data_IF_454415008488
#
_entry.id   IF_454415008488
#
_cell.length_a   1.000
_cell.length_b   1.000
_cell.length_c   1.000
_cell.angle_alpha   90.00
_cell.angle_beta   90.00
_cell.angle_gamma   90.00
#
_symmetry.space_group_name_H-M   'P 1'
#
loop_
_entity.id
_entity.type
_entity.pdbx_description
1 polymer ?
#
# COMPACT_ATOMS: atom_id res chain seq x y z
N UNK A 1 -6.39 32.68 -17.81
CA UNK A 1 -6.26 31.36 -19.05
C UNK A 1 -6.60 31.42 -20.49
N UNK A 2 -4.87 31.25 -21.19
CA UNK A 2 -5.11 30.74 -22.56
C UNK A 2 -5.51 29.90 -22.82
N UNK A 3 -6.52 29.97 -24.49
CA UNK A 3 -6.54 28.49 -24.98
C UNK A 3 -6.21 28.77 -26.17
N UNK A 4 -5.61 27.89 -26.46
CA UNK A 4 -4.96 27.73 -27.89
C UNK A 4 -5.27 26.18 -28.62
N UNK A 5 -5.69 26.24 -30.07
CA UNK A 5 -5.65 25.07 -31.01
C UNK A 5 -4.92 24.93 -31.93
N UNK A 6 -4.16 23.71 -32.00
CA UNK A 6 -2.53 23.41 -32.71
C UNK A 6 -2.83 22.28 -33.45
N UNK A 7 -3.44 22.47 -35.11
CA UNK A 7 -3.63 21.26 -36.23
C UNK A 7 -2.05 20.80 -36.45
N UNK A 8 -1.05 21.37 -36.66
CA UNK A 8 0.07 20.80 -36.46
C UNK A 8 0.91 20.53 -35.87
N UNK A 9 2.39 19.37 -36.36
CA UNK A 9 3.20 18.70 -34.96
C UNK A 9 3.87 20.62 -34.95
N UNK A 10 4.26 21.66 -36.00
CA UNK A 10 4.91 22.57 -35.50
C UNK A 10 4.40 23.28 -35.00
N UNK A 11 3.17 23.78 -34.90
CA UNK A 11 2.45 24.98 -34.65
C UNK A 11 2.19 24.44 -32.93
N UNK A 12 2.15 22.72 -32.93
CA UNK A 12 2.06 22.46 -31.09
C UNK A 12 3.43 22.74 -29.95
N UNK A 13 4.71 22.12 -31.30
CA UNK A 13 6.06 22.31 -30.56
C UNK A 13 6.51 24.08 -30.22
N UNK A 14 5.88 25.09 -31.14
CA UNK A 14 6.03 26.35 -31.27
C UNK A 14 5.36 26.52 -29.94
N UNK A 15 4.21 26.43 -29.76
CA UNK A 15 3.04 26.86 -28.72
C UNK A 15 3.77 26.23 -27.37
N UNK A 16 4.52 25.23 -26.83
CA UNK A 16 5.30 24.08 -25.98
C UNK A 16 6.05 25.19 -25.60
N UNK A 17 7.35 25.47 -26.66
CA UNK A 17 8.17 26.30 -26.54
C UNK A 17 8.36 27.35 -25.95
N UNK A 18 6.94 28.69 -26.69
CA UNK A 18 6.49 29.46 -26.28
C UNK A 18 6.56 30.03 -24.51
N UNK A 19 6.41 28.52 -23.96
CA UNK A 19 6.46 28.64 -21.92
C UNK A 19 7.83 28.84 -21.98
N UNK A 20 8.53 29.38 -21.14
CA UNK A 20 9.78 29.77 -20.75
C UNK A 20 9.67 27.98 -19.60
N UNK A 21 10.90 28.33 -18.56
CA UNK A 21 10.90 27.38 -17.15
C UNK A 21 9.87 27.65 -16.03
N UNK A 22 9.85 26.67 -15.82
CA UNK A 22 8.52 26.56 -13.92
C UNK A 22 7.38 26.04 -14.43
N UNK A 23 7.10 25.61 -15.73
CA UNK A 23 6.11 24.97 -16.03
C UNK A 23 5.63 23.84 -15.62
N UNK A 24 4.59 23.18 -15.41
CA UNK A 24 4.38 21.70 -15.30
C UNK A 24 3.21 21.69 -16.52
N UNK A 25 3.23 20.64 -16.91
CA UNK A 25 2.30 19.52 -18.11
C UNK A 25 1.17 18.65 -17.24
N UNK A 26 0.32 19.14 -17.79
CA UNK A 26 -0.72 17.49 -17.48
C UNK A 26 -1.75 17.31 -19.12
N UNK A 27 -1.70 16.38 -19.38
CA UNK A 27 -2.64 15.35 -20.77
C UNK A 27 -3.73 14.80 -20.33
N UNK A 28 -4.59 15.12 -20.51
CA UNK A 28 -5.55 14.15 -20.69
C UNK A 28 -6.53 14.30 -21.98
N UNK A 29 -7.32 12.72 -22.09
CA UNK A 29 -7.66 12.69 -23.30
C UNK A 29 -9.39 13.27 -23.65
N UNK A 30 -9.65 14.14 -22.28
CA UNK A 30 -11.10 14.71 -22.36
C UNK A 30 -10.96 15.78 -21.22
N UNK A 31 -12.14 17.00 -22.06
CA UNK A 31 -12.07 18.46 -21.52
C UNK A 31 -12.94 17.61 -19.78
N UNK A 32 -12.69 18.23 -18.90
CA UNK A 32 -13.69 18.17 -17.37
C UNK A 32 -13.73 19.62 -17.34
N UNK A 33 -14.81 19.95 -17.10
CA UNK A 33 -14.94 21.41 -17.06
C UNK A 33 -16.03 21.57 -15.50
N UNK A 34 -15.32 22.44 -14.86
CA UNK A 34 -16.52 22.67 -13.15
C UNK A 34 -18.24 23.29 -13.81
N UNK A 35 -18.69 23.23 -12.69
CA UNK A 35 -19.59 23.96 -12.63
C UNK A 35 -19.99 25.60 -13.70
N UNK A 36 -18.89 26.25 -13.47
CA UNK A 36 -18.40 27.78 -14.33
C UNK A 36 -17.99 27.46 -15.60
N UNK A 37 -17.98 26.01 -16.09
CA UNK A 37 -17.67 25.82 -17.73
C UNK A 37 -15.55 26.15 -17.74
N UNK A 38 -15.02 26.43 -16.67
CA UNK A 38 -13.24 26.49 -16.51
C UNK A 38 -12.81 25.01 -16.37
N UNK A 39 -11.52 24.68 -16.44
CA UNK A 39 -11.02 23.39 -16.30
C UNK A 39 -11.35 23.14 -14.76
N UNK A 40 -11.83 21.60 -14.41
CA UNK A 40 -11.96 21.03 -13.41
C UNK A 40 -10.90 20.01 -13.43
N UNK A 41 -9.81 20.50 -13.02
CA UNK A 41 -8.65 19.59 -12.73
C UNK A 41 -8.71 19.41 -10.95
N UNK A 42 -9.57 17.42 -11.14
CA UNK A 42 -10.48 17.43 -9.86
C UNK A 42 -9.37 16.21 -9.75
N UNK A 43 -8.66 15.62 -8.14
CA UNK A 43 -8.56 14.91 -7.92
C UNK A 43 -9.38 13.47 -7.95
N UNK A 44 -7.83 12.16 -7.91
CA UNK A 44 -8.64 10.55 -8.18
C UNK A 44 -9.92 10.82 -6.95
N UNK A 45 -9.52 10.84 -5.83
CA UNK A 45 -10.33 11.18 -4.27
C UNK A 45 -11.95 11.96 -4.89
N UNK A 46 -11.87 12.77 -5.17
CA UNK A 46 -13.02 13.08 -5.65
C UNK A 46 -13.99 12.88 -6.63
N UNK A 47 -13.29 11.57 -7.23
CA UNK A 47 -14.02 11.33 -8.72
C UNK A 47 -14.66 9.84 -7.85
N UNK A 48 -13.86 9.14 -7.41
CA UNK A 48 -14.16 7.64 -6.95
C UNK A 48 -14.15 7.78 -5.58
N UNK A 49 -14.09 8.86 -4.59
CA UNK A 49 -14.48 8.46 -3.24
C UNK A 49 -13.27 7.30 -2.46
N UNK A 50 -13.37 7.45 -0.65
CA UNK A 50 -12.40 6.14 -0.24
C UNK A 50 -12.77 5.06 -0.02
N UNK A 51 -11.99 3.88 0.39
CA UNK A 51 -11.94 2.89 0.35
C UNK A 51 -10.69 2.80 1.68
N UNK A 52 -11.56 3.38 3.10
CA UNK A 52 -10.77 3.69 4.05
C UNK A 52 -9.67 2.22 4.40
N UNK A 53 -9.97 1.37 4.41
CA UNK A 53 -8.62 -0.03 5.03
C UNK A 53 -7.84 0.14 3.37
N UNK A 54 -8.44 0.16 2.44
CA UNK A 54 -7.37 -0.04 1.34
C UNK A 54 -6.34 1.20 1.22
N UNK A 55 -7.01 2.44 1.63
CA UNK A 55 -5.95 3.47 2.06
C UNK A 55 -4.91 2.94 2.73
N UNK A 56 -6.02 2.87 4.11
CA UNK A 56 -4.60 2.48 5.45
C UNK A 56 -3.81 1.50 4.95
N UNK A 57 -3.98 0.74 4.60
CA UNK A 57 -2.89 -0.59 4.07
C UNK A 57 -1.83 -0.18 2.82
N UNK A 58 -2.45 0.61 2.12
CA UNK A 58 -1.74 1.11 1.27
C UNK A 58 -0.80 2.33 1.44
N UNK A 59 -1.23 2.86 2.24
CA UNK A 59 -0.48 4.29 3.21
C UNK A 59 0.81 3.63 3.82
N UNK A 60 0.62 2.48 4.62
CA UNK A 60 1.48 1.53 5.06
C UNK A 60 2.53 1.17 4.52
N UNK A 61 1.94 0.14 3.33
CA UNK A 61 3.08 -0.46 2.29
C UNK A 61 3.95 0.54 1.51
N UNK A 62 3.45 1.85 1.25
CA UNK A 62 4.23 2.52 0.60
C UNK A 62 5.09 2.55 1.60
N UNK A 63 5.09 3.67 2.48
CA UNK A 63 5.70 3.86 3.81
C UNK A 63 7.05 3.23 3.63
N UNK A 64 6.55 1.48 4.05
CA UNK A 64 7.41 0.68 3.77
C UNK A 64 8.51 0.48 2.67
N UNK A 65 7.90 0.97 1.39
CA UNK A 65 8.75 0.28 0.04
C UNK A 65 9.90 1.83 0.34
N UNK A 66 9.35 2.86 0.52
CA UNK A 66 10.16 3.95 0.20
C UNK A 66 11.33 3.98 1.74
N UNK A 67 11.21 3.51 3.06
CA UNK A 67 11.96 3.07 3.91
C UNK A 67 12.96 1.94 3.39
N UNK A 68 12.50 1.17 2.72
CA UNK A 68 13.62 0.40 2.00
C UNK A 68 14.58 0.60 0.83
N UNK A 69 13.84 1.42 0.12
CA UNK A 69 14.41 1.31 -1.54
C UNK A 69 14.92 2.89 -1.24
N UNK A 70 14.53 3.95 -0.35
CA UNK A 70 15.17 5.12 -0.66
C UNK A 70 16.65 5.58 0.43
N UNK A 71 17.29 5.77 0.53
CA UNK A 71 18.73 5.84 1.00
C UNK A 71 17.99 7.18 1.97
N UNK A 72 18.63 6.69 3.16
CA UNK A 72 17.88 8.64 3.91
C UNK A 72 16.68 8.54 4.68
N UNK A 73 15.83 7.73 3.86
CA UNK A 73 14.39 8.05 4.07
C UNK A 73 13.76 8.04 5.70
N UNK A 74 13.77 8.99 6.08
CA UNK A 74 14.05 8.70 7.34
C UNK A 74 11.81 8.81 7.67
N UNK A 75 11.67 8.26 8.91
CA UNK A 75 10.13 7.96 9.11
C UNK A 75 9.66 9.50 9.29
N UNK A 76 9.34 10.21 8.41
CA UNK A 76 8.77 11.36 8.16
C UNK A 76 7.34 11.35 8.52
N UNK A 77 6.45 12.08 9.26
CA UNK A 77 4.97 12.28 8.77
C UNK A 77 4.67 12.12 7.94
N UNK A 78 5.06 12.37 6.30
CA UNK A 78 4.91 13.49 5.50
C UNK A 78 4.08 12.16 4.54
N UNK A 79 2.82 12.35 5.56
CA UNK A 79 2.11 11.08 4.45
C UNK A 79 1.23 11.31 3.00
N UNK A 80 1.53 13.24 2.85
CA UNK A 80 1.54 13.85 1.57
C UNK A 80 2.15 12.89 0.53
N UNK A 81 3.68 12.71 0.53
CA UNK A 81 3.86 12.35 -0.05
C UNK A 81 4.44 10.80 -0.12
N UNK A 82 3.73 10.07 0.48
CA UNK A 82 3.66 8.42 0.54
C UNK A 82 1.89 8.69 -0.67
N UNK A 83 1.55 9.48 -0.50
CA UNK A 83 -0.18 9.61 -1.24
C UNK A 83 0.46 9.86 -2.75
N UNK A 84 1.22 10.62 -2.85
CA UNK A 84 2.03 10.80 -4.41
C UNK A 84 2.76 10.06 -5.02
N UNK A 85 3.16 9.34 -4.57
CA UNK A 85 3.73 8.77 -4.89
C UNK A 85 3.50 7.28 -5.47
N UNK A 86 2.48 6.78 -4.30
CA UNK A 86 1.01 5.54 -4.68
C UNK A 86 0.25 6.12 -5.93
N UNK A 87 0.12 7.38 -6.15
CA UNK A 87 -0.75 7.30 -7.19
C UNK A 87 -0.46 6.86 -8.88
N UNK A 88 1.07 7.41 -8.44
CA UNK A 88 1.48 6.50 -9.88
C UNK A 88 1.24 4.62 -10.08
N UNK A 89 0.95 4.04 -8.51
CA UNK A 89 0.36 2.45 -8.97
C UNK A 89 -0.93 2.75 -9.11
N UNK A 90 -2.08 3.65 -8.97
CA UNK A 90 -3.18 3.29 -8.80
C UNK A 90 -3.76 4.05 -7.69
N UNK A 91 -3.10 4.31 -7.06
CA UNK A 91 -3.75 4.95 -5.57
C UNK A 91 -4.63 6.17 -5.60
N UNK A 92 -5.71 6.18 -5.45
CA UNK A 92 -6.73 7.70 -4.79
C UNK A 92 -6.17 8.14 -4.28
N UNK A 93 -5.67 9.51 -4.70
CA UNK A 93 -5.06 10.75 -3.89
C UNK A 93 -5.61 12.05 -3.87
N UNK A 94 -5.47 13.13 -3.10
CA UNK A 94 -5.33 14.61 -2.79
C UNK A 94 -5.15 15.04 -3.62
N UNK A 95 -3.92 14.86 -4.51
CA UNK A 95 -3.12 15.36 -5.35
C UNK A 95 -3.81 15.43 -7.07
N UNK A 96 -2.90 16.46 -7.41
CA UNK A 96 -3.10 16.20 -9.32
C UNK A 96 -1.69 16.31 -9.57
N UNK A 97 -1.78 14.74 -10.33
CA UNK A 97 -0.48 14.32 -10.80
C UNK A 97 -0.24 15.33 -12.31
N UNK A 98 1.36 15.89 -12.28
CA UNK A 98 1.66 16.53 -13.74
C UNK A 98 3.23 16.16 -13.79
N UNK A 99 3.46 16.70 -15.16
CA UNK A 99 4.60 16.16 -15.51
C UNK A 99 5.63 17.02 -15.40
N UNK A 100 7.17 17.30 -15.41
CA UNK A 100 8.17 18.16 -15.97
C UNK A 100 8.08 18.21 -17.10
N UNK A 101 7.95 17.07 -18.13
CA UNK A 101 7.90 16.37 -19.50
C UNK A 101 6.84 16.99 -20.60
N UNK A 102 7.02 17.81 -21.25
CA UNK A 102 5.68 18.27 -22.27
C UNK A 102 5.60 16.76 -22.85
N UNK A 103 6.63 15.83 -23.21
CA UNK A 103 6.20 14.78 -24.22
C UNK A 103 5.68 13.95 -23.40
N UNK A 104 5.71 13.62 -22.13
CA UNK A 104 5.24 12.43 -21.33
C UNK A 104 3.56 12.92 -21.24
N UNK A 105 3.44 14.45 -21.17
CA UNK A 105 1.92 14.74 -20.90
C UNK A 105 1.25 14.80 -22.18
N UNK A 106 1.64 14.75 -23.05
CA UNK A 106 1.49 14.46 -25.08
C UNK A 106 0.65 13.26 -25.02
N UNK A 107 1.32 12.50 -24.40
CA UNK A 107 1.30 10.73 -24.62
C UNK A 107 0.16 10.32 -23.80
N UNK A 108 0.01 10.96 -22.75
CA UNK A 108 -1.47 10.75 -21.89
C UNK A 108 -2.30 11.91 -22.48
N UNK A 109 -2.65 12.67 -23.18
CA UNK A 109 -3.37 13.33 -24.17
C UNK A 109 -3.73 12.65 -24.85
N UNK A 110 -3.07 11.98 -25.50
CA UNK A 110 -3.28 11.13 -27.02
C UNK A 110 -3.89 9.68 -26.35
N UNK A 111 -3.59 8.52 -25.28
CA UNK A 111 -3.57 7.69 -25.08
C UNK A 111 -4.47 7.56 -23.57
N UNK A 112 -5.88 6.87 -23.73
CA UNK A 112 -7.02 6.11 -23.20
C UNK A 112 -6.47 5.74 -22.34
N UNK A 113 -6.77 5.16 -20.91
CA UNK A 113 -6.31 4.15 -19.79
C UNK A 113 -7.77 3.34 -19.77
N UNK A 114 -7.29 2.12 -20.14
CA UNK A 114 -8.50 0.74 -19.97
C UNK A 114 -7.78 -0.24 -19.05
N UNK A 115 -8.39 -1.09 -18.54
CA UNK A 115 -8.60 -1.86 -17.41
C UNK A 115 -9.77 -2.84 -17.50
N UNK A 116 -9.17 -3.96 -17.05
CA UNK A 116 -10.19 -4.86 -17.43
C UNK A 116 -9.80 -6.04 -16.25
N UNK A 117 -10.57 -6.92 -15.38
CA UNK A 117 -10.51 -7.84 -14.68
C UNK A 117 -9.75 -9.56 -15.44
N UNK A 118 -8.83 -9.81 -15.20
CA UNK A 118 -8.19 -10.72 -15.61
C UNK A 118 -7.75 -12.09 -14.45
N UNK A 119 -8.36 -13.15 -14.77
CA UNK A 119 -8.19 -14.69 -14.14
C UNK A 119 -6.89 -15.36 -14.50
N UNK A 120 -6.02 -15.51 -14.05
CA UNK A 120 -4.79 -16.28 -14.32
C UNK A 120 -4.51 -17.75 -13.93
N UNK A 121 -4.54 -19.03 -14.59
CA UNK A 121 -4.39 -20.43 -13.81
C UNK A 121 -2.92 -20.11 -13.59
N UNK A 122 -2.02 -20.30 -12.56
CA UNK A 122 -0.92 -20.33 -11.97
C UNK A 122 -0.88 -21.61 -11.27
N UNK A 123 0.57 -21.84 -11.14
CA UNK A 123 0.79 -23.05 -9.80
C UNK A 123 1.90 -22.35 -8.99
N UNK A 124 1.67 -22.58 -7.71
CA UNK A 124 2.06 -21.97 -6.48
C UNK A 124 4.03 -23.14 -6.66
N UNK A 125 4.77 -22.26 -5.86
CA UNK A 125 5.75 -22.68 -5.52
C UNK A 125 6.04 -24.64 -5.52
N UNK A 126 4.91 -25.43 -5.28
CA UNK A 126 4.83 -26.60 -4.88
C UNK A 126 4.07 -27.05 -6.11
N UNK A 127 3.59 -26.62 -7.56
CA UNK A 127 2.73 -27.24 -8.19
C UNK A 127 1.19 -27.33 -7.81
N UNK A 128 0.98 -26.76 -6.78
CA UNK A 128 -0.58 -26.29 -6.63
C UNK A 128 -1.23 -25.37 -7.47
N UNK A 129 -2.62 -25.95 -8.07
CA UNK A 129 -2.90 -25.17 -9.28
C UNK A 129 -3.85 -23.90 -8.15
N UNK A 130 -3.46 -22.95 -8.85
CA UNK A 130 -4.97 -21.61 -8.09
C UNK A 130 -5.22 -20.31 -9.28
N UNK A 131 -6.27 -19.59 -9.23
CA UNK A 131 -6.92 -18.68 -9.69
C UNK A 131 -6.12 -17.51 -9.37
N UNK A 132 -5.82 -16.99 -10.17
CA UNK A 132 -4.94 -15.00 -9.58
C UNK A 132 -5.73 -14.20 -10.44
N UNK A 133 -6.68 -13.70 -9.47
CA UNK A 133 -7.27 -12.20 -9.84
C UNK A 133 -6.62 -11.20 -9.92
N UNK A 134 -6.50 -10.77 -11.06
CA UNK A 134 -5.74 -9.32 -11.81
C UNK A 134 -6.20 -8.34 -12.28
N UNK A 135 -5.84 -6.86 -12.14
CA UNK A 135 -6.26 -5.61 -12.73
C UNK A 135 -5.29 -5.50 -13.85
N UNK A 136 -5.84 -5.98 -14.90
CA UNK A 136 -4.88 -5.81 -16.14
C UNK A 136 -5.70 -4.47 -16.91
N UNK A 137 -4.29 -3.27 -17.39
CA UNK A 137 -3.76 -2.24 -17.79
C UNK A 137 -3.79 -1.86 -18.83
N UNK A 138 -3.79 -1.03 -19.41
CA UNK A 138 -3.29 -0.78 -20.54
C UNK A 138 -3.60 0.72 -20.87
N UNK A 139 -2.88 0.91 -22.17
CA UNK A 139 -3.38 2.35 -22.87
C UNK A 139 -3.42 2.35 -24.34
N UNK A 140 -4.37 2.68 -24.72
CA UNK A 140 -5.14 2.17 -26.02
C UNK A 140 -5.12 3.96 -26.85
N UNK A 141 -4.01 3.70 -27.96
CA UNK A 141 -4.14 5.56 -28.73
C UNK A 141 -5.21 5.98 -29.01
N UNK A 142 -5.61 7.06 -28.84
CA UNK A 142 -7.49 7.95 -29.07
C UNK A 142 -7.46 8.20 -30.82
N UNK A 143 -8.67 8.44 -30.88
CA UNK A 143 -8.82 8.80 -31.88
C UNK A 143 -9.37 10.41 -31.49
N UNK A 144 -9.41 11.48 -32.44
CA UNK A 144 -9.86 12.75 -31.99
C UNK A 144 -8.88 13.63 -31.29
N UNK A 145 -9.65 14.29 -30.27
CA UNK A 145 -8.75 15.92 -29.70
C UNK A 145 -8.27 15.25 -28.41
N UNK A 146 -7.36 15.58 -27.96
CA UNK A 146 -6.50 15.72 -26.81
C UNK A 146 -6.09 16.94 -26.46
N UNK A 147 -5.90 17.17 -24.87
CA UNK A 147 -6.03 18.14 -23.97
C UNK A 147 -4.66 18.57 -22.78
N UNK A 148 -4.25 19.33 -23.28
CA UNK A 148 -2.78 19.64 -22.91
C UNK A 148 -2.83 20.98 -21.75
N UNK A 149 -2.94 20.89 -20.46
CA UNK A 149 -2.75 21.90 -19.63
C UNK A 149 -1.74 22.69 -18.93
N UNK A 150 -0.77 23.52 -19.09
CA UNK A 150 0.16 24.26 -18.82
C UNK A 150 0.04 24.79 -17.60
N UNK A 151 0.48 24.58 -16.14
CA UNK A 151 0.36 24.87 -14.98
C UNK A 151 1.91 25.63 -14.44
N UNK A 152 1.81 26.66 -14.19
CA UNK A 152 2.41 27.89 -14.04
C UNK A 152 2.59 27.78 -12.36
N UNK A 153 4.51 26.93 -12.35
CA UNK A 153 4.43 26.79 -10.64
C UNK A 153 4.67 28.02 -9.90
N UNK A 154 4.97 29.21 -10.58
CA UNK A 154 4.63 30.64 -10.05
C UNK A 154 3.63 31.33 -9.09
N UNK A 155 2.39 30.53 -10.03
CA UNK A 155 1.38 30.82 -9.25
C UNK A 155 0.94 29.95 -8.41
N UNK A 156 1.06 28.67 -8.45
CA UNK A 156 0.92 27.56 -7.57
C UNK A 156 1.47 28.48 -6.26
N UNK A 157 2.39 28.44 -5.85
CA UNK A 157 2.95 29.27 -5.19
C UNK A 157 2.44 30.58 -4.64
N UNK A 158 2.16 31.30 -5.86
CA UNK A 158 1.26 32.49 -5.10
C UNK A 158 0.12 32.32 -4.51
N UNK A 159 -0.90 30.75 -4.69
CA UNK A 159 -2.06 30.37 -4.29
C UNK A 159 -1.75 29.84 -2.93
N UNK A 160 -0.65 29.58 -2.79
CA UNK A 160 -0.21 28.63 -1.45
C UNK A 160 -0.19 27.33 -1.70
N UNK A 161 -0.61 26.68 -2.82
CA UNK A 161 -0.59 25.17 -3.58
C UNK A 161 1.03 24.77 -3.34
N UNK A 162 1.75 23.80 -3.23
CA UNK A 162 2.88 23.37 -3.50
C UNK A 162 2.82 22.16 -4.41
N UNK A 163 3.91 22.24 -4.90
CA UNK A 163 3.88 21.49 -5.81
C UNK A 163 5.95 20.38 -6.08
N UNK A 164 5.85 19.38 -5.92
CA UNK A 164 6.91 18.23 -4.76
C UNK A 164 7.47 17.91 -6.60
N UNK A 165 8.69 17.79 -6.79
CA UNK A 165 9.48 16.83 -7.94
C UNK A 165 9.36 15.52 -7.58
N UNK A 166 8.72 14.64 -7.60
CA UNK A 166 9.18 13.31 -6.88
C UNK A 166 10.48 12.83 -7.44
N UNK A 167 11.06 12.66 -8.27
CA UNK A 167 12.19 12.45 -8.96
C UNK A 167 13.67 12.58 -7.78
N UNK A 168 13.33 13.78 -7.03
CA UNK A 168 13.89 13.69 -5.41
C UNK A 168 13.94 12.81 -4.85
N UNK A 169 13.01 11.98 -4.86
CA UNK A 169 13.07 10.45 -4.07
C UNK A 169 13.48 9.04 -5.00
N UNK A 170 14.87 9.42 -5.46
CA UNK A 170 15.12 8.27 -5.89
C UNK A 170 15.23 7.05 -4.80
N UNK A 171 15.45 6.48 -5.91
CA UNK A 171 15.55 4.63 -5.41
C UNK A 171 17.18 4.14 -5.46
N UNK A 172 17.58 3.47 -4.49
CA UNK A 172 18.88 3.33 -4.80
C UNK A 172 19.36 2.40 -6.14
N UNK A 173 18.30 1.46 -6.51
CA UNK A 173 18.16 0.64 -7.78
C UNK A 173 17.24 1.14 -8.63
N UNK A 174 17.08 0.76 -9.95
CA UNK A 174 16.35 0.64 -10.62
C UNK A 174 15.85 2.26 -11.16
N UNK A 175 14.80 2.57 -11.37
CA UNK A 175 13.88 3.47 -12.49
C UNK A 175 12.17 3.35 -12.06
N UNK A 176 11.96 3.89 -10.88
CA UNK A 176 10.49 3.71 -10.48
C UNK A 176 9.40 4.91 -11.58
N UNK A 177 8.47 4.43 -11.80
CA UNK A 177 7.33 5.12 -12.77
C UNK A 177 7.55 6.90 -12.70
N UNK A 178 7.32 7.30 -11.40
CA UNK A 178 7.35 8.66 -10.85
C UNK A 178 9.14 9.25 -11.78
N UNK A 179 9.91 8.51 -11.72
CA UNK A 179 11.08 9.50 -12.12
C UNK A 179 10.94 9.01 -14.02
N UNK A 180 10.32 8.04 -14.48
CA UNK A 180 10.54 8.02 -15.74
C UNK A 180 9.29 9.23 -16.71
N UNK A 181 8.32 9.85 -15.52
CA UNK A 181 7.11 10.38 -15.98
C UNK A 181 7.25 11.66 -15.77
N UNK A 182 8.99 12.31 -15.29
CA UNK A 182 9.57 12.98 -14.69
C UNK A 182 8.02 14.16 -13.84
N UNK A 183 7.50 12.97 -12.63
CA UNK A 183 6.48 13.38 -11.91
C UNK A 183 6.67 14.65 -11.17
N UNK A 184 5.40 15.32 -11.04
CA UNK A 184 5.22 16.57 -10.00
C UNK A 184 4.00 15.85 -9.10
N UNK A 185 4.01 16.38 -7.57
CA UNK A 185 2.75 16.17 -7.00
C UNK A 185 2.38 17.79 -6.73
N UNK A 186 0.96 17.80 -7.25
CA UNK A 186 0.20 18.93 -7.26
C UNK A 186 -0.95 18.87 -6.25
N UNK A 187 -0.89 19.85 -4.88
CA UNK A 187 -1.68 19.96 -4.17
C UNK A 187 -1.23 19.81 -2.42
N UNK A 188 -2.01 19.28 -1.74
CA UNK A 188 -3.00 18.46 -1.16
C UNK A 188 -4.34 19.16 -2.09
N UNK A 189 -5.29 18.96 -2.96
CA UNK A 189 -6.47 19.85 -3.54
C UNK A 189 -7.84 19.44 -2.70
N UNK A 190 -8.09 19.63 -1.40
CA UNK A 190 -9.00 19.12 -0.22
C UNK A 190 -10.71 19.41 -1.09
N UNK A 191 -10.61 20.92 -1.23
CA UNK A 191 -11.67 21.13 -1.08
C UNK A 191 -12.24 21.52 -2.37
N UNK A 192 -11.52 22.41 -3.51
CA UNK A 192 -11.89 22.91 -5.05
C UNK A 192 -10.92 21.56 -5.47
N UNK A 193 -10.80 21.53 -7.12
CA UNK A 193 -9.81 21.43 -7.94
C UNK A 193 -8.76 22.78 -8.02
N UNK A 194 -7.65 22.22 -8.69
CA UNK A 194 -6.67 23.23 -9.06
C UNK A 194 -7.30 24.50 -9.92
N UNK A 195 -7.40 25.82 -8.76
CA UNK A 195 -7.54 27.00 -9.44
C UNK A 195 -7.08 27.43 -11.19
N UNK A 196 -8.20 27.96 -11.33
CA UNK A 196 -8.30 28.41 -13.16
C UNK A 196 -6.63 29.06 -13.16
N UNK A 197 -6.68 30.07 -12.09
CA UNK A 197 -5.23 31.41 -12.24
C UNK A 197 -4.11 30.73 -12.58
N UNK A 198 -4.20 29.19 -11.74
CA UNK A 198 -3.04 28.27 -11.99
C UNK A 198 -2.59 27.79 -13.17
N UNK A 199 -3.67 27.99 -14.37
CA UNK A 199 -2.84 27.62 -15.59
C UNK A 199 -2.78 28.07 -16.67
N UNK A 200 -1.75 28.45 -17.14
CA UNK A 200 -1.33 29.66 -18.27
C UNK A 200 -2.20 29.55 -19.56
N UNK A 201 -2.33 27.76 -20.17
CA UNK A 201 -2.68 27.73 -20.93
C UNK A 201 -3.54 26.15 -20.85
N UNK A 202 -4.36 26.34 -21.72
CA UNK A 202 -5.23 25.05 -21.96
C UNK A 202 -4.73 25.18 -24.11
N UNK A 203 -4.09 23.96 -24.18
CA UNK A 203 -4.11 23.64 -25.94
C UNK A 203 -5.00 22.47 -26.20
N UNK A 204 -5.42 22.45 -27.15
CA UNK A 204 -5.96 21.45 -27.76
C UNK A 204 -5.24 20.88 -28.89
N UNK A 205 -5.75 19.96 -29.39
CA UNK A 205 -4.91 19.37 -30.65
C UNK A 205 -5.12 17.72 -30.76
N UNK A 206 -5.29 17.54 -32.71
CA UNK A 206 -5.62 15.94 -32.98
C UNK A 206 -4.28 15.80 -31.74
N UNK A 207 -4.92 14.20 -31.74
CA UNK A 207 -4.48 12.90 -30.84
C UNK A 207 -2.80 12.50 -31.74
N UNK A 208 -3.21 12.40 -33.06
CA UNK A 208 -2.08 12.60 -33.52
C UNK A 208 -0.72 13.15 -33.61
N UNK A 209 -1.46 14.59 -33.76
CA UNK A 209 -0.17 15.72 -33.77
C UNK A 209 0.41 15.56 -31.54
N UNK A 210 -0.97 14.81 -30.69
CA UNK A 210 0.04 14.64 -29.59
C UNK A 210 1.13 13.53 -29.12
N UNK A 211 0.69 12.43 -30.57
CA UNK A 211 1.15 11.24 -30.44
C UNK A 211 2.36 11.16 -30.89
N UNK A 212 2.37 12.47 -32.46
CA UNK A 212 3.89 12.37 -33.51
C UNK A 212 5.09 13.09 -32.26
N UNK A 213 4.00 14.44 -31.59
CA UNK A 213 5.07 15.45 -30.54
C UNK A 213 5.57 14.05 -29.16
N UNK A 214 5.15 13.30 -28.76
CA UNK A 214 5.52 12.19 -27.56
C UNK A 214 6.62 11.74 -28.10
N UNK A 215 6.76 11.59 -29.33
CA UNK A 215 7.22 10.18 -30.10
C UNK A 215 7.59 9.05 -29.68
N UNK A 216 9.10 8.44 -29.37
CA UNK A 216 9.26 7.12 -28.64
C UNK A 216 9.20 6.46 -27.23
N UNK A 217 8.19 7.95 -26.73
CA UNK A 217 7.54 7.32 -25.36
C UNK A 217 5.94 6.57 -25.64
N UNK A 218 6.38 5.35 -24.71
CA UNK A 218 5.33 4.31 -25.11
C UNK A 218 4.82 3.69 -23.50
N UNK A 219 3.74 2.49 -23.83
CA UNK A 219 3.44 2.21 -21.95
C UNK A 219 4.65 1.48 -21.02
N UNK A 220 5.38 0.93 -22.10
CA UNK A 220 6.37 0.02 -21.38
C UNK A 220 7.61 0.90 -21.21
N UNK A 221 7.96 2.04 -21.27
CA UNK A 221 8.93 2.92 -21.05
C UNK A 221 8.57 3.62 -19.74
N UNK A 222 7.21 4.50 -19.83
CA UNK A 222 6.37 5.17 -18.75
C UNK A 222 5.58 3.91 -17.47
N UNK A 223 5.59 2.76 -17.84
CA UNK A 223 5.40 1.89 -17.12
C UNK A 223 5.81 0.70 -16.52
N UNK A 224 7.61 0.73 -16.46
CA UNK A 224 8.27 -0.41 -16.13
C UNK A 224 7.96 -1.45 -15.41
N UNK A 225 8.75 -2.76 -15.95
CA UNK A 225 8.14 -3.93 -15.67
C UNK A 225 8.80 -3.84 -14.09
N UNK A 226 8.53 -4.76 -12.88
CA UNK A 226 9.13 -5.09 -11.79
C UNK A 226 10.35 -4.97 -11.79
N UNK A 227 11.10 -5.77 -12.92
CA UNK A 227 12.71 -5.33 -12.78
C UNK A 227 13.62 -3.94 -12.91
N UNK A 228 12.70 -3.52 -13.42
CA UNK A 228 13.33 -2.23 -13.79
C UNK A 228 12.58 -0.82 -12.32
N UNK A 229 11.35 -1.28 -11.73
CA UNK A 229 11.00 -0.74 -10.80
C UNK A 229 11.11 -1.20 -9.72
N UNK A 230 11.76 -1.11 -8.77
CA UNK A 230 12.17 -1.49 -6.97
C UNK A 230 10.75 -0.95 -6.46
N UNK A 231 10.49 0.01 -6.62
CA UNK A 231 9.02 0.40 -5.73
C UNK A 231 7.63 -0.37 -6.42
N UNK A 232 7.31 -0.65 -7.83
CA UNK A 232 6.35 -1.61 -7.64
C UNK A 232 6.71 -3.48 -7.81
N UNK A 233 7.93 -3.87 -7.59
CA UNK A 233 8.00 -4.80 -7.72
C UNK A 233 8.07 -4.94 -6.00
N UNK A 234 8.39 -4.53 -4.77
CA UNK A 234 7.85 -4.16 -3.46
C UNK A 234 6.61 -4.09 -3.30
N UNK A 235 5.84 -3.36 -3.85
CA UNK A 235 4.28 -3.38 -4.02
C UNK A 235 3.66 -4.71 -4.35
N UNK A 236 4.50 -4.80 -5.62
CA UNK A 236 3.75 -6.75 -5.69
C UNK A 236 4.28 -7.95 -5.05
N UNK A 237 4.87 -7.70 -4.19
CA UNK A 237 5.82 -8.77 -3.67
C UNK A 237 4.23 -9.16 -2.23
N UNK A 238 3.28 -8.51 -1.53
CA UNK A 238 1.82 -8.43 -0.83
C UNK A 238 1.26 -9.80 -1.19
N UNK A 239 1.57 -10.81 -0.02
CA UNK A 239 0.67 -11.64 0.12
C UNK A 239 -0.63 -11.66 -0.77
N UNK A 240 -1.05 -12.61 -1.36
CA UNK A 240 -1.93 -13.27 -2.38
C UNK A 240 -3.18 -13.56 -1.28
N UNK A 241 -4.59 -12.65 -0.91
CA UNK A 241 -5.49 -13.21 -0.32
C UNK A 241 -6.92 -13.67 -1.10
N UNK A 242 -7.03 -15.02 -0.18
CA UNK A 242 -8.63 -16.30 -1.39
C UNK A 242 -9.25 -15.32 -1.06
N UNK A 243 -10.39 -15.25 -2.24
CA UNK A 243 -11.55 -14.71 -2.56
C UNK A 243 -12.35 -15.76 -1.97
N UNK A 244 -13.18 -15.41 -0.71
CA UNK A 244 -14.14 -16.30 0.02
C UNK A 244 -15.66 -16.59 -0.38
N UNK A 245 -16.06 -15.70 -1.42
CA UNK A 245 -17.24 -16.35 -2.20
C UNK A 245 -17.24 -16.84 -3.41
N UNK A 246 -16.32 -17.69 -3.70
CA UNK A 246 -16.33 -18.43 -5.09
C UNK A 246 -17.02 -19.60 -4.37
N UNK A 247 -17.51 -20.65 -5.21
CA UNK A 247 -17.90 -21.57 -4.60
C UNK A 247 -16.69 -22.79 -4.97
N UNK A 248 -16.73 -23.36 -3.68
CA UNK A 248 -15.72 -24.29 -3.16
C UNK A 248 -15.42 -26.27 -3.12
N UNK A 249 -16.59 -25.95 -4.83
CA UNK A 249 -16.14 -27.17 -5.68
C UNK A 249 -14.69 -26.87 -6.61
N UNK A 250 -14.36 -26.08 -6.77
CA UNK A 250 -13.39 -25.73 -7.56
C UNK A 250 -11.82 -25.22 -7.39
N UNK A 251 -11.10 -25.22 -8.40
CA UNK A 251 -9.36 -24.24 -7.93
C UNK A 251 -9.58 -23.22 -6.99
N UNK A 252 -9.02 -23.06 -6.10
CA UNK A 252 -9.49 -21.69 -5.00
C UNK A 252 -8.88 -20.63 -5.81
N UNK A 253 -9.22 -19.40 -6.01
CA UNK A 253 -8.79 -17.84 -6.24
C UNK A 253 -8.53 -17.08 -5.24
N UNK A 254 -7.25 -16.85 -5.87
CA UNK A 254 -6.63 -15.39 -4.95
C UNK A 254 -6.79 -14.02 -5.82
N UNK A 255 -6.73 -13.20 -4.66
CA UNK A 255 -6.46 -11.74 -5.50
C UNK A 255 -5.62 -10.72 -4.65
N UNK A 256 -4.63 -10.00 -5.07
CA UNK A 256 -3.83 -9.03 -4.57
C UNK A 256 -4.22 -8.38 -3.48
N UNK A 257 -3.73 -8.54 -2.45
CA UNK A 257 -3.61 -7.41 -1.55
C UNK A 257 -3.89 -5.94 -1.41
N UNK A 258 -3.35 -5.67 -2.53
CA UNK A 258 -3.25 -4.17 -3.03
C UNK A 258 -3.22 -4.16 -4.45
N UNK A 259 -4.91 -4.06 -4.72
CA UNK A 259 -5.31 -3.95 -6.69
C UNK A 259 -4.45 -3.17 -6.97
N UNK A 260 -3.44 -3.08 -7.88
CA UNK A 260 -2.65 -2.50 -8.64
C UNK A 260 -2.74 -2.52 -10.15
N UNK A 261 -3.30 -1.43 -11.40
CA UNK A 261 -3.09 -1.63 -12.21
C UNK A 261 -1.43 -2.56 -12.91
N UNK A 262 -2.20 -3.40 -13.58
CA UNK A 262 -0.70 -4.27 -14.38
C UNK A 262 -0.74 -4.06 -15.81
N UNK A 263 0.61 -3.33 -16.03
CA UNK A 263 0.47 -2.85 -17.45
C UNK A 263 1.12 -4.03 -18.46
N UNK A 264 1.84 -4.61 -17.80
CA UNK A 264 2.80 -6.11 -18.24
C UNK A 264 2.59 -7.57 -17.86
N UNK A 265 2.60 -8.28 -18.54
CA UNK A 265 2.35 -9.71 -17.81
C UNK A 265 3.76 -10.75 -17.47
N UNK A 266 3.78 -10.35 -16.64
CA UNK A 266 5.04 -10.44 -15.83
C UNK A 266 4.22 -11.74 -14.69
N UNK A 267 3.10 -12.41 -14.60
CA UNK A 267 2.76 -13.39 -13.89
C UNK A 267 3.69 -14.60 -14.48
N UNK A 268 3.96 -15.24 -13.47
CA UNK A 268 4.72 -16.58 -14.12
C UNK A 268 3.75 -17.67 -13.84
N UNK A 269 3.89 -18.96 -14.78
CA UNK A 269 3.34 -20.11 -14.01
C UNK A 269 3.77 -20.67 -13.36
N UNK A 270 4.83 -20.53 -12.86
CA UNK A 270 5.40 -21.15 -11.39
C UNK A 270 5.86 -20.17 -10.96
N UNK A 271 4.80 -19.46 -9.44
CA UNK A 271 4.58 -18.63 -8.64
C UNK A 271 6.14 -18.98 -7.69
N UNK A 272 6.74 -18.17 -7.35
CA UNK A 272 8.33 -18.06 -6.60
C UNK A 272 7.49 -18.71 -4.99
N UNK A 273 8.36 -19.40 -4.23
CA UNK A 273 8.01 -19.84 -2.90
C UNK A 273 7.81 -17.96 -1.94
N UNK A 274 8.21 -17.23 -2.43
CA UNK A 274 7.70 -15.83 -1.76
C UNK A 274 6.27 -15.14 -1.97
N UNK A 275 5.76 -15.70 -2.99
CA UNK A 275 5.00 -15.39 -3.00
C UNK A 275 3.51 -16.23 -2.27
N UNK A 276 3.07 -15.76 -1.00
CA UNK A 276 2.35 -16.16 -0.15
C UNK A 276 0.52 -15.94 -1.13
N UNK A 277 -0.06 -17.07 -1.06
CA UNK A 277 -1.48 -17.57 -1.22
C UNK A 277 -2.21 -17.94 -0.02
N UNK A 278 -2.64 -16.78 0.75
CA UNK A 278 -2.73 -16.30 1.96
C UNK A 278 -4.31 -17.00 2.07
N UNK A 279 -4.70 -17.94 2.65
CA UNK A 279 -5.93 -18.78 3.42
C UNK A 279 -6.00 -18.00 4.70
N UNK A 280 -7.06 -17.42 4.73
CA UNK A 280 -7.49 -17.07 6.56
C UNK A 280 -7.13 -17.57 7.76
N UNK A 281 -6.56 -17.68 8.24
CA UNK A 281 -6.42 -19.05 9.20
C UNK A 281 -6.55 -17.73 11.10
N UNK A 282 -6.54 -18.45 11.81
CA UNK A 282 -6.28 -18.25 13.29
C UNK A 282 -5.50 -18.89 14.40
N UNK A 283 -4.40 -19.08 14.58
CA UNK A 283 -3.22 -19.70 15.20
C UNK A 283 -3.95 -20.58 16.13
N UNK A 284 -4.83 -20.43 16.62
CA UNK A 284 -5.59 -20.90 17.81
C UNK A 284 -6.45 -22.49 17.05
N UNK A 285 -6.92 -22.45 15.71
CA UNK A 285 -7.76 -23.22 14.98
C UNK A 285 -6.53 -24.49 14.13
N UNK A 286 -5.51 -23.77 13.96
CA UNK A 286 -4.71 -24.61 13.55
C UNK A 286 -4.54 -26.06 14.20
N UNK A 287 -4.61 -27.32 13.04
CA UNK A 287 -3.91 -28.52 14.18
C UNK A 287 -2.44 -27.96 14.94
N UNK A 288 -2.02 -28.95 15.65
CA UNK A 288 -0.90 -28.63 17.04
C UNK A 288 0.21 -29.41 15.77
N UNK A 289 0.96 -28.46 16.09
CA UNK A 289 2.26 -28.75 14.68
C UNK A 289 2.58 -29.92 15.34
N UNK A 290 3.18 -31.00 14.55
CA UNK A 290 3.74 -32.14 14.76
C UNK A 290 4.80 -32.65 15.51
N UNK A 291 5.09 -31.25 16.59
CA UNK A 291 6.55 -31.63 17.09
C UNK A 291 6.25 -31.00 18.69
N UNK A 292 5.01 -31.02 18.85
CA UNK A 292 4.79 -30.06 20.25
C UNK A 292 4.45 -31.01 20.54
N UNK A 293 5.15 -31.21 22.12
CA UNK A 293 5.15 -31.72 23.59
C UNK A 293 4.54 -30.89 24.46
N UNK A 294 3.45 -31.03 24.99
CA UNK A 294 2.57 -31.18 25.93
C UNK A 294 3.43 -30.13 27.10
N UNK A 295 3.61 -28.59 27.00
CA UNK A 295 4.36 -27.71 27.95
C UNK A 295 2.89 -27.30 28.51
N UNK A 296 3.21 -27.21 29.77
CA UNK A 296 2.38 -26.47 31.19
C UNK A 296 0.97 -25.57 30.03
N UNK A 297 0.33 -25.43 31.09
CA UNK A 297 -1.30 -24.66 30.31
C UNK A 297 -0.68 -23.16 30.77
N UNK A 298 -0.10 -22.16 29.60
CA UNK A 298 0.25 -21.01 29.64
C UNK A 298 -1.07 -20.28 29.49
N UNK A 299 -1.49 -19.17 30.61
CA UNK A 299 -3.04 -18.43 30.55
C UNK A 299 -2.57 -17.40 29.12
N UNK A 300 -3.49 -17.57 28.07
CA UNK A 300 -2.89 -16.91 27.16
C UNK A 300 -4.42 -16.33 26.59
N UNK A 301 -4.42 -14.47 26.97
CA UNK A 301 -5.23 -14.06 25.93
C UNK A 301 -5.12 -13.85 24.64
N UNK A 302 -6.18 -14.17 23.65
CA UNK A 302 -6.19 -13.62 22.50
C UNK A 302 -7.40 -12.80 22.06
N UNK A 303 -6.38 -11.98 21.16
CA UNK A 303 -7.07 -10.68 20.34
C UNK A 303 -7.06 -10.50 19.01
N UNK A 304 -8.38 -10.95 18.50
CA UNK A 304 -8.57 -11.48 16.80
C UNK A 304 -8.74 -9.73 16.43
N UNK A 305 -8.11 -9.42 15.60
CA UNK A 305 -8.40 -7.70 15.08
C UNK A 305 -8.07 -7.98 13.69
N UNK A 306 -8.75 -6.47 13.07
CA UNK A 306 -8.28 -7.07 11.66
C UNK A 306 -7.24 -6.27 11.12
N UNK A 307 -5.95 -6.34 10.20
CA UNK A 307 -4.98 -6.32 9.51
C UNK A 307 -5.49 -4.56 9.51
N UNK A 308 -6.06 -4.09 9.03
CA UNK A 308 -6.28 -2.61 9.05
C UNK A 308 -6.07 -1.74 10.43
N UNK A 309 -5.62 -2.44 11.29
CA UNK A 309 -5.86 -2.10 13.03
C UNK A 309 -4.41 -2.07 13.12
N UNK A 310 -3.83 -2.95 12.55
CA UNK A 310 -1.97 -2.71 12.43
C UNK A 310 -1.72 -1.98 11.55
N UNK A 311 -2.37 -1.39 10.11
CA UNK A 311 -2.05 -0.47 9.15
C UNK A 311 -2.12 0.50 9.77
N UNK A 312 -2.54 1.09 10.09
CA UNK A 312 -3.07 2.49 10.84
C UNK A 312 -2.42 3.28 11.35
N UNK A 313 -2.44 4.69 11.42
CA UNK A 313 -1.33 5.78 11.82
C UNK A 313 -2.20 6.27 12.93
N UNK A 314 -1.32 5.84 14.53
CA UNK A 314 -1.40 6.21 15.65
C UNK A 314 -0.24 7.08 16.19
N UNK A 315 0.03 7.86 17.08
CA UNK A 315 1.15 8.44 18.15
C UNK A 315 0.87 7.24 18.66
N UNK A 316 2.33 6.88 19.36
CA UNK A 316 2.58 5.93 19.83
C UNK A 316 2.22 5.83 21.84
N UNK A 317 1.40 5.11 22.40
CA UNK A 317 0.94 5.44 23.33
C UNK A 317 1.53 4.37 24.79
N UNK A 318 2.64 5.16 25.38
CA UNK A 318 3.46 3.90 26.26
C UNK A 318 2.44 4.17 27.84
N UNK A 319 0.70 4.35 27.82
CA UNK A 319 0.12 3.56 28.93
C UNK A 319 -1.01 3.05 28.64
N UNK A 320 -1.19 1.95 28.61
CA UNK A 320 -1.72 0.79 28.34
C UNK A 320 -2.83 0.25 29.21
N UNK A 321 -3.47 0.89 29.92
CA UNK A 321 -4.12 0.43 31.24
C UNK A 321 -5.19 -1.35 31.03
N UNK A 322 -5.88 -1.20 29.36
CA UNK A 322 -6.54 -2.32 29.48
C UNK A 322 -5.28 -3.35 29.53
N UNK A 323 -4.60 -3.63 28.39
CA UNK A 323 -3.38 -4.36 28.38
C UNK A 323 -2.60 -4.91 29.16
N UNK A 324 -2.53 -3.91 30.52
CA UNK A 324 -1.95 -4.09 31.91
C UNK A 324 -2.87 -4.73 32.27
N UNK A 325 -4.35 -4.45 32.66
CA UNK A 325 -5.34 -5.09 33.43
C UNK A 325 -5.33 -6.75 33.00
N UNK A 326 -5.40 -6.90 31.26
CA UNK A 326 -5.04 -8.37 30.84
C UNK A 326 -4.21 -9.05 31.52
N UNK A 327 -2.48 -8.93 31.52
CA UNK A 327 -1.66 -9.15 31.80
C UNK A 327 -1.89 -9.28 33.33
N UNK A 328 -2.31 -8.99 34.37
CA UNK A 328 -2.74 -9.67 35.78
C UNK A 328 -3.49 -10.79 35.68
N UNK A 329 -4.42 -11.27 34.97
CA UNK A 329 -4.78 -12.56 34.71
C UNK A 329 -4.25 -13.26 34.01
N UNK A 330 -3.67 -13.15 32.90
CA UNK A 330 -2.78 -13.87 31.90
C UNK A 330 -1.27 -13.72 31.76
N UNK A 331 -0.71 -15.00 31.40
CA UNK A 331 1.15 -15.11 31.31
C UNK A 331 1.40 -13.96 30.25
N UNK A 332 0.31 -14.12 28.90
CA UNK A 332 0.27 -13.81 27.39
C UNK A 332 -0.63 -13.36 27.05
N UNK A 333 -0.43 -12.13 26.32
CA UNK A 333 -1.64 -11.95 24.98
C UNK A 333 -1.32 -12.06 23.73
N UNK A 334 -1.86 -12.49 23.04
CA UNK A 334 -1.81 -13.03 21.82
C UNK A 334 -2.47 -12.21 21.01
N UNK A 335 -2.60 -10.71 19.93
CA UNK A 335 -3.07 -9.74 19.58
C UNK A 335 -2.80 -10.75 17.72
N UNK A 336 -3.78 -11.39 17.25
CA UNK A 336 -3.57 -11.73 15.64
C UNK A 336 -4.76 -10.97 14.98
N UNK A 337 -3.84 -10.83 13.39
CA UNK A 337 -4.87 -10.11 12.63
C UNK A 337 -4.99 -11.07 11.70
N UNK A 338 -6.27 -10.77 11.08
CA UNK A 338 -7.22 -11.59 9.45
C UNK A 338 -6.30 -11.88 8.71
N UNK A 339 -5.44 -11.33 8.29
CA UNK A 339 -4.39 -11.21 7.69
C UNK A 339 -2.59 -11.28 8.12
N UNK A 340 -1.93 -11.38 6.48
CA UNK A 340 -0.93 -11.64 6.66
C UNK A 340 -0.02 -10.02 6.47
N UNK A 341 0.62 -9.45 7.30
CA UNK A 341 1.91 -8.55 7.12
C UNK A 341 3.22 -8.50 6.76
N UNK A 342 3.10 -7.74 5.41
CA UNK A 342 4.35 -8.38 4.35
C UNK A 342 5.77 -7.39 5.14
N UNK A 343 7.19 -7.95 5.26
CA UNK A 343 8.19 -7.01 5.97
C UNK A 343 9.46 -7.17 4.95
N UNK A 344 9.37 -7.29 3.64
CA UNK A 344 10.62 -7.89 2.61
C UNK A 344 11.44 -8.93 3.27
N UNK A 345 10.80 -9.59 3.83
CA UNK A 345 11.52 -11.08 4.42
C UNK A 345 11.41 -12.33 3.73
N UNK A 346 11.14 -11.93 2.10
CA UNK A 346 10.80 -13.30 1.22
C UNK A 346 9.35 -13.86 1.64
N UNK A 347 9.68 -15.17 2.66
CA UNK A 347 8.84 -16.04 2.45
C UNK A 347 8.03 -15.60 4.30
N UNK A 348 8.61 -15.38 5.00
CA UNK A 348 8.20 -14.84 6.29
C UNK A 348 7.41 -13.19 6.22
N UNK A 349 6.29 -13.59 6.69
CA UNK A 349 4.91 -12.30 6.99
C UNK A 349 5.14 -11.74 8.43
N UNK A 350 4.59 -10.83 8.94
CA UNK A 350 3.76 -10.64 10.13
C UNK A 350 2.41 -11.25 10.14
N UNK A 351 1.97 -12.01 11.10
CA UNK A 351 0.92 -12.24 11.33
C UNK A 351 0.02 -11.46 12.94
N UNK A 352 0.89 -10.98 13.64
CA UNK A 352 0.69 -10.41 15.15
C UNK A 352 1.34 -10.07 15.64
N UNK A 353 0.90 -9.34 17.02
CA UNK A 353 2.39 -8.87 18.09
C UNK A 353 1.80 -9.58 19.23
N UNK A 354 2.51 -10.24 20.17
CA UNK A 354 2.33 -10.97 21.25
C UNK A 354 3.41 -10.14 22.32
N UNK A 355 2.69 -10.16 23.59
CA UNK A 355 3.28 -9.77 25.05
C UNK A 355 3.34 -10.91 25.82
N UNK A 356 4.28 -10.94 26.33
CA UNK A 356 4.64 -11.92 27.17
C UNK A 356 5.01 -11.76 28.58
N UNK A 357 4.77 -12.31 29.82
CA UNK A 357 5.44 -11.90 31.02
C UNK A 357 7.08 -12.56 31.05
N UNK A 358 8.26 -12.02 31.43
CA UNK A 358 9.44 -12.14 31.59
C UNK A 358 9.99 -12.28 33.15
N UNK A 359 9.45 -11.28 33.84
CA UNK A 359 9.38 -11.43 35.26
C UNK A 359 8.15 -10.13 36.23
N UNK A 360 7.99 -10.03 37.31
CA UNK A 360 7.05 -9.48 37.88
C UNK A 360 7.06 -8.29 37.34
N UNK A 361 7.54 -7.42 37.04
CA UNK A 361 7.48 -5.57 36.18
C UNK A 361 8.05 -5.75 35.15
N UNK A 362 8.53 -7.30 34.08
CA UNK A 362 9.26 -7.08 33.23
C UNK A 362 8.38 -8.10 32.05
N UNK A 363 7.79 -7.45 30.60
CA UNK A 363 7.02 -8.16 29.70
C UNK A 363 7.89 -7.74 28.28
N UNK A 364 7.82 -9.34 27.34
CA UNK A 364 8.81 -8.98 26.26
C UNK A 364 7.33 -8.63 25.12
N UNK A 365 7.77 -7.60 24.32
CA UNK A 365 6.80 -7.16 23.13
C UNK A 365 7.33 -7.69 22.36
N UNK A 366 6.66 -8.95 21.51
CA UNK A 366 7.37 -9.36 20.25
C UNK A 366 6.32 -9.46 18.72
N UNK A 367 6.72 -9.98 17.32
CA UNK A 367 6.00 -10.14 16.69
C UNK A 367 5.70 -11.56 16.35
N UNK A 368 4.70 -12.17 15.98
CA UNK A 368 4.28 -13.52 15.22
C UNK A 368 5.01 -13.44 13.95
N UNK A 369 6.09 -14.34 13.69
CA UNK A 369 6.04 -14.60 12.34
C UNK A 369 5.01 -16.08 11.88
N UNK A 370 4.91 -15.92 10.21
CA UNK A 370 4.85 -17.24 9.57
C UNK A 370 5.42 -17.05 8.51
N UNK A 371 6.27 -18.39 8.60
CA UNK A 371 6.40 -18.96 7.31
C UNK A 371 5.92 -19.45 6.02
N UNK A 372 5.65 -18.70 5.36
CA UNK A 372 4.44 -18.77 4.47
C UNK A 372 4.89 -18.98 2.50
N UNK A 373 5.03 -20.16 2.19
CA UNK A 373 5.46 -20.05 1.18
C UNK A 373 4.43 -20.95 0.12
N UNK A 374 3.90 -20.30 -0.56
CA UNK A 374 3.19 -20.61 -1.33
C UNK A 374 1.65 -21.30 -0.65
N UNK A 375 0.90 -21.87 -1.07
CA UNK A 375 -0.35 -22.15 -0.35
C UNK A 375 0.20 -22.86 1.05
N UNK A 376 1.17 -22.86 1.58
CA UNK A 376 1.62 -23.88 2.76
C UNK A 376 2.48 -23.01 3.96
N UNK A 377 1.87 -23.29 5.02
CA UNK A 377 2.54 -22.79 6.89
C UNK A 377 3.38 -23.97 6.68
N UNK A 378 4.64 -23.24 6.76
CA UNK A 378 5.89 -24.16 7.38
C UNK A 378 5.92 -24.09 8.84
N UNK A 379 6.15 -22.95 8.96
CA UNK A 379 6.46 -22.30 10.81
C UNK A 379 5.58 -21.42 11.12
N UNK A 380 5.44 -21.20 12.08
CA UNK A 380 5.01 -20.21 13.03
C UNK A 380 5.38 -20.02 14.15
N UNK A 381 6.44 -18.66 14.81
CA UNK A 381 6.79 -18.54 15.84
C UNK A 381 6.63 -16.94 16.19
N UNK A 382 8.02 -16.55 17.25
CA UNK A 382 7.95 -15.63 17.80
C UNK A 382 9.07 -14.86 17.33
N UNK A 383 9.07 -13.63 16.42
CA UNK A 383 9.95 -12.71 16.30
C UNK A 383 10.66 -12.51 17.33
N UNK A 384 12.50 -12.19 17.57
CA UNK A 384 12.87 -11.49 18.66
C UNK A 384 12.13 -10.58 18.82
N UNK A 385 11.50 -9.89 19.92
CA UNK A 385 11.18 -8.41 20.58
C UNK A 385 12.19 -7.37 21.23
N UNK A 386 11.30 -6.75 21.97
CA UNK A 386 11.78 -5.52 22.60
C UNK A 386 11.36 -5.96 24.31
N UNK A 387 12.12 -5.61 25.41
CA UNK A 387 11.47 -5.61 26.73
C UNK A 387 11.38 -4.46 27.24
N UNK A 388 10.26 -4.53 28.09
CA UNK A 388 9.58 -3.06 28.92
C UNK A 388 9.16 -3.22 30.06
N UNK A 389 9.62 -2.76 31.16
CA UNK A 389 8.79 -2.16 32.43
C UNK A 389 7.97 -1.88 32.48
N UNK A 390 6.61 -2.58 32.80
CA UNK A 390 5.60 -1.69 33.71
C UNK A 390 5.25 -1.58 35.10
N UNK A 391 4.87 -0.22 34.60
CA UNK A 391 4.83 0.82 36.02
C UNK A 391 3.51 0.78 37.14
N UNK A 392 3.13 1.34 38.04
CA UNK A 392 2.48 1.12 38.58
C UNK A 392 1.10 1.79 38.02
N UNK A 393 1.36 2.62 37.12
CA UNK A 393 0.29 3.61 35.90
C UNK A 393 -0.07 2.84 34.55
N UNK A 394 0.32 1.75 34.76
CA UNK A 394 -0.07 1.22 33.37
C UNK A 394 0.96 1.86 32.21
N UNK A 395 2.07 2.36 32.72
CA UNK A 395 3.23 3.44 32.18
C UNK A 395 4.36 2.28 31.64
N UNK A 396 4.86 1.64 30.42
CA UNK A 396 5.59 0.80 29.80
C UNK A 396 6.72 2.10 30.01
N UNK A 397 8.30 1.19 29.86
CA UNK A 397 9.26 1.78 29.68
C UNK A 397 10.03 0.75 29.07
N UNK A 398 11.23 1.48 28.39
CA UNK A 398 11.64 0.55 27.25
C UNK A 398 12.62 -0.11 28.34
N UNK A 399 13.20 -0.95 28.63
CA UNK A 399 14.80 -1.41 29.31
C UNK A 399 15.28 -2.83 28.56
N UNK A 400 16.71 -2.19 28.83
CA UNK A 400 17.84 -3.18 27.50
C UNK A 400 17.90 -4.69 28.49
N UNK A 401 17.66 -5.68 27.53
CA UNK A 401 17.74 -7.18 27.76
C UNK A 401 18.76 -7.55 26.77
N UNK A 402 19.18 -8.68 26.89
CA UNK A 402 20.30 -9.60 26.55
C UNK A 402 19.68 -10.32 25.43
N UNK A 403 18.28 -10.52 25.35
CA UNK A 403 17.57 -11.24 24.52
C UNK A 403 16.43 -10.32 23.18
N UNK A 404 16.72 -8.83 23.14
CA UNK A 404 15.98 -8.05 22.76
C UNK A 404 17.23 -7.73 20.99
N UNK A 405 16.03 -7.61 20.13
CA UNK A 405 15.99 -7.77 18.90
C UNK A 405 17.16 -6.96 18.53
N UNK A 406 18.03 -7.44 17.57
CA UNK A 406 19.50 -6.80 17.06
C UNK A 406 19.43 -6.13 15.89
N UNK A 407 18.13 -5.96 15.19
CA UNK A 407 18.03 -5.50 13.86
C UNK A 407 18.00 -3.85 14.27
N UNK A 408 17.96 -3.03 15.31
CA UNK A 408 18.38 -1.78 15.34
C UNK A 408 17.19 -1.20 14.82
N UNK A 409 16.02 -1.79 14.60
CA UNK A 409 14.73 -1.22 14.49
C UNK A 409 13.88 -1.07 16.07
N UNK A 410 13.69 0.41 16.18
CA UNK A 410 12.40 0.11 17.71
C UNK A 410 11.64 -0.67 17.28
N UNK A 411 10.97 -1.32 16.50
CA UNK A 411 9.67 -1.86 16.70
C UNK A 411 8.49 -1.16 17.07
N UNK A 412 8.45 0.27 16.52
CA UNK A 412 7.94 1.00 16.56
C UNK A 412 6.34 0.40 16.29
N UNK A 413 5.69 -0.01 15.17
CA UNK A 413 4.88 -0.54 14.61
C UNK A 413 4.03 -1.28 15.76
N UNK A 414 4.96 -2.16 16.39
CA UNK A 414 4.34 -3.11 17.38
C UNK A 414 3.70 -2.17 18.64
N UNK A 415 3.99 -1.13 19.42
CA UNK A 415 3.90 -0.22 20.41
C UNK A 415 2.50 0.49 19.53
N UNK A 416 2.88 0.31 18.09
CA UNK A 416 1.33 1.57 17.69
C UNK A 416 0.12 0.63 17.90
N UNK A 417 0.31 -0.54 17.36
CA UNK A 417 -1.00 -1.31 17.71
C UNK A 417 -1.30 -1.88 18.74
N UNK A 418 -0.52 -1.53 19.78
CA UNK A 418 -1.07 -2.14 21.11
C UNK A 418 -1.65 -0.57 21.61
N UNK A 419 -1.05 0.34 21.31
CA UNK A 419 -2.17 1.46 21.65
C UNK A 419 -3.40 1.82 20.91
N UNK A 420 -3.55 1.35 19.72
CA UNK A 420 -4.99 1.27 18.74
C UNK A 420 -5.81 -0.42 19.57
N UNK A 421 -5.25 -1.13 19.99
CA UNK A 421 -5.69 -2.19 20.75
C UNK A 421 -6.35 -1.96 22.00
N UNK A 422 -5.28 -1.52 23.03
CA UNK A 422 -5.62 -0.29 24.27
C UNK A 422 -7.42 0.41 24.33
N UNK A 423 -7.00 1.01 23.47
CA UNK A 423 -8.23 2.37 23.00
C UNK A 423 -9.31 1.61 22.61
N UNK A 424 -9.00 0.31 21.54
CA UNK A 424 -10.01 -0.38 21.25
C UNK A 424 -10.92 -1.08 22.08
N UNK A 425 -10.53 -1.89 23.43
CA UNK A 425 -10.57 -2.11 24.38
C UNK A 425 -11.25 -1.55 25.29
N UNK A 426 -11.02 -0.14 25.60
CA UNK A 426 -11.42 0.73 26.20
C UNK A 426 -12.78 1.14 25.84
N UNK A 427 -12.35 1.71 24.16
CA UNK A 427 -14.14 2.07 23.55
C UNK A 427 -15.24 0.93 23.30
N UNK A 428 -14.77 -0.14 23.32
CA UNK A 428 -15.91 -1.42 23.53
C UNK A 428 -15.13 -1.38 21.87
N UNK A 429 -14.74 -1.96 20.65
CA UNK A 429 -14.61 -2.09 19.86
C UNK A 429 -14.06 -3.55 19.33
N UNK A 430 -13.39 -3.93 20.63
CA UNK A 430 -13.30 -4.98 21.07
C UNK A 430 -13.53 -5.67 22.07
N UNK A 431 -14.57 -6.48 22.01
CA UNK A 431 -14.89 -7.43 23.44
C UNK A 431 -14.89 -8.43 23.58
N UNK A 432 -14.45 -9.08 24.71
CA UNK A 432 -14.53 -10.13 25.16
C UNK A 432 -15.66 -11.30 24.03
N UNK A 433 -15.49 -12.13 23.81
CA UNK A 433 -16.82 -13.42 23.21
C UNK A 433 -16.35 -14.59 23.76
N UNK A 434 -15.43 -14.89 24.65
CA UNK A 434 -15.41 -16.37 24.89
C UNK A 434 -14.21 -15.72 26.53
N UNK A 435 -14.32 -16.66 27.46
CA UNK A 435 -13.38 -15.98 28.55
C UNK A 435 -11.71 -16.36 27.91
N UNK A 436 -10.59 -15.18 27.94
CA UNK A 436 -9.59 -14.61 27.32
C UNK A 436 -10.10 -14.57 25.76
N UNK A 437 -10.85 -14.66 24.99
CA UNK A 437 -10.96 -14.23 23.60
C UNK A 437 -11.73 -12.89 23.65
N UNK A 438 -11.01 -12.15 22.85
CA UNK A 438 -11.45 -10.73 22.66
C UNK A 438 -11.51 -10.74 20.93
N UNK A 439 -12.73 -9.86 20.54
CA UNK A 439 -12.47 -9.49 18.73
C UNK A 439 -13.01 -8.37 18.75
N UNK A 440 -12.55 -8.18 17.45
CA UNK A 440 -12.76 -6.97 16.84
C UNK A 440 -14.43 -6.77 15.99
N UNK A 441 -14.89 -5.86 16.30
CA UNK A 441 -16.71 -5.59 15.59
C UNK A 441 -16.49 -5.97 14.21
N UNK A 442 -17.24 -6.95 13.10
CA UNK A 442 -16.68 -6.99 11.70
C UNK A 442 -15.71 -7.91 11.44
N UNK A 443 -15.02 -9.11 12.19
CA UNK A 443 -13.80 -9.57 11.88
C UNK A 443 -14.41 -11.03 11.76
N UNK A 444 -14.05 -11.95 10.70
CA UNK A 444 -14.61 -12.92 10.56
C UNK A 444 -13.78 -14.36 11.53
N UNK A 445 -14.46 -14.68 12.53
CA UNK A 445 -13.59 -15.72 13.17
C UNK A 445 -13.37 -17.04 12.84
N UNK A 446 -14.01 -17.23 11.64
CA UNK A 446 -14.05 -18.59 10.89
C UNK A 446 -11.73 -18.53 10.10
N UNK A 447 -11.37 -19.69 10.89
CA UNK A 447 -10.20 -19.94 9.81
C UNK A 447 -10.98 -21.07 8.42
N UNK A 448 -10.13 -21.18 7.73
CA UNK A 448 -10.20 -22.04 6.42
C UNK A 448 -9.82 -23.14 6.61
N UNK A 449 -10.64 -23.92 6.64
CA UNK A 449 -10.35 -25.45 6.85
C UNK A 449 -9.17 -25.79 6.25
N UNK A 450 -9.22 -25.41 5.27
CA UNK A 450 -7.71 -25.88 3.75
C UNK A 450 -6.23 -25.19 4.54
N UNK A 451 -6.63 -24.42 5.48
CA UNK A 451 -5.01 -23.79 5.65
C UNK A 451 -4.10 -24.78 6.89
N UNK A 452 -3.54 -25.66 6.34
CA UNK A 452 -2.60 -26.28 6.85
C UNK A 452 -1.25 -26.26 7.10
N UNK A 453 -0.56 -27.12 7.76
CA UNK A 453 1.24 -27.50 7.87
C UNK A 453 1.40 -28.29 6.90
N UNK A 454 2.77 -28.34 5.90
CA UNK A 454 3.85 -28.70 5.53
C UNK A 454 3.47 -29.42 4.69
N UNK A 455 2.62 -30.27 4.25
CA UNK A 455 1.81 -31.06 3.30
C UNK A 455 1.60 -30.98 1.85
N UNK A 456 1.77 -31.64 1.00
CA UNK A 456 0.90 -31.34 -0.42
C UNK A 456 -0.55 -31.95 -0.18
N UNK A 457 -1.79 -31.64 -0.64
CA UNK A 457 -2.81 -32.28 -0.81
C UNK A 457 -2.67 -33.62 -1.60
#
# INVERSE_FOLDING_TARGET
MEKRYCATLEEFKTAVAGYGPGVLYRGQTQHYPNSNGLPSLSTSFQRQGCVPELMIKWTYYAKRALQHLVRGWKDTSDTATNQAILQHYGFRSFFLDASGDPQVAAWFASNRFESNVAITLVEDCFEDPVWLRTLNARFVPMEGMGHLYLISQKALRQSGTQSVRLSEIATNEGTPRYVRQDAYMVGPLIKNGLSGDCILCHITAPAKVLNDFAGDYNADWLFPEPSDDPVYRELLAMPWEKMRHIPGEGLEAFRRSLELPEYSYYLQKHMPPRSAMYRPFWTRDLPPPPTCQSTAAIQIAQILCSSSLYHGASTSRLILPELTKLLEEHDEISIELDGLVYHGMGTRYGKGVGIAKVSTDTVCVFEYGVDHPGLRIMEIGRFYGLHYRVNSNSGWERVPHEDDCTCGSGHAENFNLLGRVDLSLKDGELKAVEPGLYMQKGVDRSSDPRAAWGEPY
#
